data_IF_885147667366
#
_entry.id   IF_885147667366
#
_cell.length_a   1.000
_cell.length_b   1.000
_cell.length_c   1.000
_cell.angle_alpha   90.00
_cell.angle_beta   90.00
_cell.angle_gamma   90.00
#
_symmetry.space_group_name_H-M   'P 1'
#
loop_
_entity.id
_entity.type
_entity.pdbx_description
1 polymer ?
#
# COMPACT_ATOMS: atom_id res chain seq x y z
N UNK A 1 6.00 14.38 -17.09
CA UNK A 1 6.95 13.62 -16.75
C UNK A 1 6.53 12.59 -15.70
N UNK A 2 7.38 11.40 -16.06
CA UNK A 2 6.74 10.45 -14.75
C UNK A 2 7.40 10.66 -13.56
N UNK A 3 7.04 11.34 -12.79
CA UNK A 3 7.77 11.18 -11.27
C UNK A 3 7.49 9.72 -10.21
N UNK A 4 9.22 10.07 -10.03
CA UNK A 4 9.57 8.12 -9.64
C UNK A 4 10.56 8.52 -8.20
N UNK A 5 9.58 7.63 -7.15
CA UNK A 5 10.00 8.16 -5.74
C UNK A 5 10.97 6.21 -5.24
N UNK A 6 12.16 6.61 -4.80
CA UNK A 6 12.37 4.78 -4.55
C UNK A 6 12.91 5.13 -2.51
N UNK A 7 12.69 4.75 -2.21
CA UNK A 7 12.98 4.36 -0.44
C UNK A 7 13.38 3.15 -0.21
N UNK A 8 14.43 3.02 0.79
CA UNK A 8 14.45 1.73 1.71
C UNK A 8 14.92 2.09 2.56
N UNK A 9 14.65 1.05 3.59
CA UNK A 9 14.95 0.85 5.07
C UNK A 9 16.04 0.10 5.25
N UNK A 10 16.68 -0.42 6.49
CA UNK A 10 16.60 -1.20 7.30
C UNK A 10 15.90 -1.55 8.36
N UNK A 11 15.40 -2.73 8.79
CA UNK A 11 14.59 -2.77 9.90
C UNK A 11 14.61 -4.22 11.06
N UNK A 12 14.39 -4.10 12.03
CA UNK A 12 14.61 -5.23 12.88
C UNK A 12 13.71 -6.43 12.99
N UNK A 13 12.80 -6.92 11.45
CA UNK A 13 11.86 -7.75 11.29
C UNK A 13 12.03 -8.21 10.27
N UNK A 14 11.27 -9.75 10.12
CA UNK A 14 11.99 -10.63 9.20
C UNK A 14 10.98 -9.74 7.53
N UNK A 15 11.67 -10.22 6.77
CA UNK A 15 10.86 -9.66 5.21
C UNK A 15 9.26 -10.27 5.43
N UNK A 16 9.01 -11.65 5.91
CA UNK A 16 7.33 -12.03 5.90
C UNK A 16 6.55 -10.99 7.38
N UNK A 17 7.07 -10.62 7.86
CA UNK A 17 6.19 -9.87 8.73
C UNK A 17 6.28 -8.18 8.46
N UNK A 18 7.28 -8.19 7.88
CA UNK A 18 6.75 -6.59 7.00
C UNK A 18 6.02 -6.64 6.05
N UNK A 19 5.97 -7.83 4.90
CA UNK A 19 5.20 -8.34 4.19
C UNK A 19 3.97 -7.87 4.67
N UNK A 20 3.75 -8.89 5.89
CA UNK A 20 1.98 -8.86 6.82
C UNK A 20 1.89 -7.24 6.85
N UNK A 21 2.63 -6.45 7.92
CA UNK A 21 2.41 -5.26 7.56
C UNK A 21 2.00 -4.23 6.94
N UNK A 22 2.68 -4.34 5.54
CA UNK A 22 1.70 -3.65 4.51
C UNK A 22 0.72 -3.89 3.99
N UNK A 23 0.43 -5.27 3.94
CA UNK A 23 -0.51 -6.15 3.75
C UNK A 23 -2.23 -6.04 4.26
N UNK A 24 -1.47 -5.82 5.53
CA UNK A 24 -2.60 -5.55 6.47
C UNK A 24 -3.30 -4.30 6.23
N UNK A 25 -3.90 -3.67 4.74
CA UNK A 25 -4.41 -2.42 4.70
C UNK A 25 -5.39 -1.98 5.66
N UNK A 26 -6.31 -2.45 5.81
CA UNK A 26 -7.50 -2.28 7.13
C UNK A 26 -7.15 -1.49 8.39
N UNK A 27 -5.74 -2.33 8.36
CA UNK A 27 -5.85 -1.76 9.98
C UNK A 27 -4.73 -0.22 10.13
N UNK A 28 -3.95 -0.12 8.51
CA UNK A 28 -3.86 0.83 8.12
C UNK A 28 -4.44 3.02 9.17
N UNK A 29 -5.72 2.96 8.97
CA UNK A 29 -6.26 4.17 9.99
C UNK A 29 -5.58 4.00 11.35
N UNK A 30 -5.17 2.76 11.83
CA UNK A 30 -4.95 2.74 13.48
C UNK A 30 -3.38 3.91 14.02
N UNK A 31 -2.68 3.46 12.63
CA UNK A 31 -1.41 3.89 12.75
C UNK A 31 -0.53 4.59 11.93
N UNK A 32 -1.41 5.25 10.63
CA UNK A 32 -0.89 5.75 9.89
C UNK A 32 -1.94 7.01 9.93
N UNK A 33 -1.19 8.48 10.10
CA UNK A 33 -1.68 10.07 10.56
C UNK A 33 -2.61 10.98 9.59
N UNK A 34 -2.08 9.76 8.31
CA UNK A 34 -2.59 10.67 7.31
C UNK A 34 -4.00 10.01 6.75
N UNK A 35 -3.95 8.63 6.89
CA UNK A 35 -4.93 7.56 6.56
C UNK A 35 -6.34 7.87 7.60
N UNK A 36 -7.44 8.51 6.44
CA UNK A 36 -8.50 8.66 7.78
C UNK A 36 -9.84 7.78 7.67
N UNK A 37 -9.25 6.50 6.79
CA UNK A 37 -9.77 5.45 6.61
C UNK A 37 -9.72 4.41 5.51
N UNK A 38 -9.69 3.27 5.69
CA UNK A 38 -9.55 1.82 4.36
C UNK A 38 -10.73 0.99 4.68
N UNK A 39 -11.24 0.49 3.16
CA UNK A 39 -11.71 -0.04 3.04
C UNK A 39 -11.10 -0.97 1.93
N UNK A 40 -11.76 -2.69 2.66
CA UNK A 40 -11.26 -3.87 1.30
C UNK A 40 -12.45 -4.34 0.74
N UNK A 41 -11.61 -4.20 -0.77
CA UNK A 41 -12.93 -4.90 -1.20
C UNK A 41 -13.06 -5.67 -1.82
N UNK A 42 -12.08 -6.07 -2.46
CA UNK A 42 -11.58 -7.83 -2.55
C UNK A 42 -10.46 -8.62 -1.99
N UNK A 43 -10.27 -9.59 -1.64
CA UNK A 43 -8.85 -10.23 -1.08
C UNK A 43 -9.14 -11.70 -1.12
N UNK A 44 -7.91 -12.23 -1.82
CA UNK A 44 -7.76 -13.59 -1.65
C UNK A 44 -6.33 -13.49 -1.14
N UNK A 45 -5.30 -15.24 -1.49
CA UNK A 45 -3.96 -15.15 -1.53
C UNK A 45 -2.93 -14.32 -2.59
N UNK A 46 -3.71 -14.08 -3.44
CA UNK A 46 -2.55 -13.39 -4.69
C UNK A 46 -2.78 -12.33 -5.02
N UNK A 47 -4.40 -11.41 -4.38
CA UNK A 47 -4.40 -10.30 -4.49
C UNK A 47 -5.26 -9.18 -3.48
N UNK A 48 -5.44 -8.34 -3.69
CA UNK A 48 -6.19 -7.24 -2.78
C UNK A 48 -6.54 -5.95 -3.27
N UNK A 49 -7.61 -5.50 -3.71
CA UNK A 49 -8.02 -4.57 -3.84
C UNK A 49 -8.55 -3.33 -2.90
N UNK A 50 -7.96 -2.46 -2.73
CA UNK A 50 -8.40 -1.79 -1.34
C UNK A 50 -8.59 -0.24 -1.83
N UNK A 51 -8.91 0.59 -0.83
CA UNK A 51 -9.17 2.37 -0.80
C UNK A 51 -8.90 2.43 -0.32
N UNK A 52 -7.90 3.81 0.29
CA UNK A 52 -7.31 4.60 1.40
C UNK A 52 -8.14 5.86 1.28
N UNK A 53 -8.62 6.54 2.47
CA UNK A 53 -9.09 8.04 2.53
C UNK A 53 -7.82 8.55 3.42
N UNK A 54 -6.92 9.56 2.10
CA UNK A 54 -5.88 10.33 2.61
C UNK A 54 -6.29 11.36 2.54
N UNK A 55 -5.91 12.19 4.40
CA UNK A 55 -6.16 13.49 4.83
C UNK A 55 -5.09 13.81 5.08
N UNK A 56 -4.62 14.59 4.30
CA UNK A 56 -3.15 15.68 4.64
C UNK A 56 -3.40 17.05 4.54
N UNK A 57 -3.39 18.02 5.49
CA UNK A 57 -3.47 19.53 5.16
C UNK A 57 -4.11 19.87 4.50
N UNK A 58 -5.93 19.45 5.06
CA UNK A 58 -6.75 20.02 4.59
C UNK A 58 -7.45 19.43 3.23
N UNK A 59 -6.96 18.70 2.64
CA UNK A 59 -7.15 18.17 1.22
C UNK A 59 -7.74 16.43 1.77
N UNK A 60 -8.94 16.00 1.24
CA UNK A 60 -9.07 14.57 1.68
C UNK A 60 -9.78 13.71 -0.07
N UNK A 61 -8.94 12.77 -0.13
CA UNK A 61 -8.48 11.97 -1.12
C UNK A 61 -8.69 10.78 -0.73
N UNK A 62 -9.42 9.80 -2.49
CA UNK A 62 -9.93 8.35 -1.90
C UNK A 62 -8.91 8.13 -3.21
N UNK A 63 -8.06 7.09 -2.62
CA UNK A 63 -6.98 6.48 -3.61
C UNK A 63 -7.65 4.78 -3.44
N UNK A 64 -7.77 4.30 -4.46
CA UNK A 64 -8.19 2.70 -4.82
C UNK A 64 -7.24 2.01 -5.58
N UNK A 65 -6.11 0.82 -5.15
CA UNK A 65 -5.39 0.49 -5.55
C UNK A 65 -5.79 -1.58 -5.81
N UNK A 66 -5.25 -1.95 -6.73
CA UNK A 66 -5.49 -3.49 -6.80
C UNK A 66 -3.52 -3.73 -6.68
N UNK A 67 -3.47 -4.76 -5.86
CA UNK A 67 -2.65 -5.06 -4.96
C UNK A 67 -1.98 -6.58 -5.26
N UNK A 68 -0.97 -6.67 -6.51
CA UNK A 68 -0.69 -8.19 -6.68
C UNK A 68 0.25 -8.92 -5.25
N UNK A 69 0.16 -9.70 -4.93
CA UNK A 69 0.99 -10.58 -4.09
C UNK A 69 1.72 -11.64 -4.00
N UNK A 70 3.48 -11.46 -3.87
CA UNK A 70 4.05 -12.76 -4.23
C UNK A 70 4.74 -12.10 -2.80
N UNK A 71 4.09 -13.55 -1.81
CA UNK A 71 4.61 -13.28 -0.43
C UNK A 71 5.85 -14.33 -0.38
N UNK A 72 6.69 -14.25 0.67
CA UNK A 72 6.87 -12.53 1.13
C UNK A 72 7.88 -11.72 0.37
N UNK A 73 7.71 -12.03 -0.68
CA UNK A 73 8.78 -10.84 -1.17
C UNK A 73 8.67 -9.32 -2.00
N UNK A 74 7.54 -9.19 -2.57
CA UNK A 74 6.52 -8.08 -3.36
C UNK A 74 5.19 -7.87 -3.06
N UNK A 75 4.77 -6.69 -2.91
CA UNK A 75 3.64 -6.41 -3.43
C UNK A 75 3.23 -5.22 -4.49
N UNK A 76 2.71 -5.78 -5.45
CA UNK A 76 2.95 -4.80 -6.84
C UNK A 76 1.83 -4.09 -6.60
N UNK A 77 1.86 -2.98 -6.53
CA UNK A 77 0.72 -1.92 -6.58
C UNK A 77 0.24 -1.18 -8.15
N UNK A 78 -1.38 -1.09 -8.31
CA UNK A 78 -2.20 -0.28 -9.64
C UNK A 78 -3.17 0.31 -9.09
N UNK A 79 -3.41 1.77 -9.74
CA UNK A 79 -4.14 2.08 -9.73
C UNK A 79 -5.24 1.71 -10.05
N UNK A 80 -6.25 1.70 -9.64
CA UNK A 80 -7.76 1.49 -9.81
C UNK A 80 -8.79 2.59 -10.50
N UNK A 81 -8.41 3.38 -8.79
CA UNK A 81 -9.52 5.16 -8.83
C UNK A 81 -9.17 5.86 -7.52
N UNK A 82 -9.61 7.39 -8.23
CA UNK A 82 -8.41 8.48 -6.90
C UNK A 82 -8.14 9.48 -8.06
N UNK A 83 -7.51 10.43 -7.43
CA UNK A 83 -7.05 11.83 -7.91
C UNK A 83 -5.94 11.65 -9.03
N UNK A 84 -5.07 10.89 -8.72
CA UNK A 84 -4.14 10.36 -9.89
C UNK A 84 -4.51 9.75 -11.02
N UNK A 85 -3.99 9.98 -12.53
CA UNK A 85 -3.67 9.77 -13.76
C UNK A 85 -2.99 8.31 -14.14
N UNK A 86 -2.68 8.22 -13.26
CA UNK A 86 -1.57 6.90 -12.49
C UNK A 86 -0.96 6.45 -11.50
N UNK A 87 -0.69 5.63 -11.20
CA UNK A 87 0.11 5.61 -9.83
C UNK A 87 0.49 3.78 -9.78
N UNK A 88 1.72 3.32 -9.87
CA UNK A 88 2.50 1.93 -9.74
C UNK A 88 3.35 2.28 -8.49
N UNK A 89 3.13 1.09 -7.84
CA UNK A 89 4.04 0.91 -6.83
C UNK A 89 4.52 -0.49 -6.58
N UNK A 90 5.93 -0.69 -5.75
CA UNK A 90 6.23 -1.75 -5.75
C UNK A 90 7.34 -1.49 -4.15
N UNK A 91 6.34 -2.64 -3.30
CA UNK A 91 7.57 -2.80 -2.49
C UNK A 91 7.67 -4.07 -2.56
N UNK A 92 8.99 -4.31 -2.04
CA UNK A 92 10.31 -5.05 -1.90
C UNK A 92 10.60 -5.38 -0.51
N UNK A 93 10.27 -6.61 -0.34
CA UNK A 93 11.07 -7.33 0.88
C UNK A 93 12.06 -8.18 0.70
N UNK A 94 13.19 -8.01 1.61
CA UNK A 94 14.61 -8.74 1.18
C UNK A 94 15.34 -9.11 2.16
N UNK A 95 15.45 -10.38 2.70
CA UNK A 95 15.73 -10.52 3.80
C UNK A 95 17.48 -10.52 3.48
N UNK A 96 18.40 -10.15 4.86
CA UNK A 96 19.52 -9.93 4.84
C UNK A 96 20.14 -10.92 5.62
#
# INVERSE_FOLDING_TARGET
>A
MAHQIDKTALVMHSAERMFHLVNDVARYPEFLPWCAGAEVHEQNDAEIMASLDISKGGVRHRLTTRNQLLMPETIEMKLVDGPLRNLTGRWHFRAL
#
